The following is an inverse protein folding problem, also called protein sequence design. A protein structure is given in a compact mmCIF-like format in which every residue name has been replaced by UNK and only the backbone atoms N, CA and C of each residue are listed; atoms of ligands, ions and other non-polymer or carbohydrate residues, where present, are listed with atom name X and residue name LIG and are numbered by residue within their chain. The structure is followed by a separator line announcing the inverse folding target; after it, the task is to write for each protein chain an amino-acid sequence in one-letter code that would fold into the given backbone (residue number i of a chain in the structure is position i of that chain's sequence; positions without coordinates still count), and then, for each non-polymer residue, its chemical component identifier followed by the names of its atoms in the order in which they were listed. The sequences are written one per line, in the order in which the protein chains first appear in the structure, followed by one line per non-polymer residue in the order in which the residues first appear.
data_IF_625416607080
#
_entry.id   IF_625416607080
#
_cell.length_a   1.000
_cell.length_b   1.000
_cell.length_c   1.000
_cell.angle_alpha   90.00
_cell.angle_beta   90.00
_cell.angle_gamma   90.00
#
_symmetry.space_group_name_H-M   'P 1'
#
loop_
_entity.id
_entity.type
_entity.pdbx_description
1 polymer ?
#
# COMPACT_ATOMS: atom_id res chain seq x y z
N UNK A 1 -7.75 -36.32 25.08
CA UNK A 1 -6.49 -35.25 25.28
C UNK A 1 -5.56 -34.84 23.71
N UNK A 2 -5.52 -33.63 23.92
CA UNK A 2 -5.36 -32.89 22.84
C UNK A 2 -5.52 -32.92 21.06
N UNK A 3 -6.61 -32.02 20.73
CA UNK A 3 -6.26 -30.79 19.87
C UNK A 3 -5.49 -31.31 18.06
N UNK A 4 -5.84 -30.57 17.33
CA UNK A 4 -6.09 -30.63 15.79
C UNK A 4 -5.08 -30.34 15.10
N UNK A 5 -5.06 -30.87 13.97
CA UNK A 5 -3.98 -30.39 13.01
C UNK A 5 -4.32 -29.66 11.73
N UNK A 6 -3.75 -28.63 11.50
CA UNK A 6 -4.03 -27.74 10.85
C UNK A 6 -4.33 -27.57 9.03
N UNK A 7 -5.44 -27.96 8.71
CA UNK A 7 -5.96 -27.96 6.81
C UNK A 7 -5.32 -26.68 5.94
N UNK A 8 -4.38 -26.52 5.38
CA UNK A 8 -3.87 -25.89 4.05
C UNK A 8 -4.99 -24.91 3.67
N UNK A 9 -6.42 -25.47 3.65
CA UNK A 9 -7.59 -24.98 2.78
C UNK A 9 -8.30 -23.71 3.32
N UNK A 10 -7.82 -22.99 4.53
CA UNK A 10 -8.67 -21.65 5.04
C UNK A 10 -7.63 -20.61 4.58
N UNK A 11 -6.32 -20.57 4.25
CA UNK A 11 -5.36 -19.67 3.98
C UNK A 11 -5.68 -18.63 2.67
N UNK A 12 -6.74 -19.00 1.70
CA UNK A 12 -7.10 -18.74 0.05
C UNK A 12 -8.34 -18.31 -0.11
N UNK A 13 -9.51 -19.05 0.89
CA UNK A 13 -10.75 -18.39 1.20
C UNK A 13 -10.88 -16.87 1.69
N UNK A 14 -9.96 -17.07 2.70
CA UNK A 14 -9.81 -15.59 3.39
C UNK A 14 -9.37 -14.17 2.74
N UNK A 15 -8.44 -14.34 1.37
CA UNK A 15 -8.23 -13.31 0.52
C UNK A 15 -9.07 -12.45 -0.21
N UNK A 16 -10.49 -13.25 -0.73
CA UNK A 16 -11.06 -12.57 -1.30
C UNK A 16 -12.39 -12.25 -0.98
N UNK A 17 -12.74 -13.32 -0.51
CA UNK A 17 -14.55 -12.97 0.19
C UNK A 17 -14.97 -12.25 1.03
N UNK A 18 -13.89 -12.05 2.20
CA UNK A 18 -13.28 -10.39 3.39
C UNK A 18 -12.95 -9.59 2.63
N UNK A 19 -12.96 -9.07 1.40
CA UNK A 19 -12.89 -7.48 0.90
C UNK A 19 -14.14 -6.90 0.35
N UNK A 20 -15.30 -7.48 0.14
CA UNK A 20 -16.73 -6.47 1.28
C UNK A 20 -17.80 -7.25 0.89
N UNK A 21 -18.71 -7.47 1.72
CA UNK A 21 -20.36 -6.55 1.29
C UNK A 21 -19.95 -5.33 2.63
N UNK A 22 -20.60 -4.46 2.56
CA UNK A 22 -20.32 -3.38 2.88
C UNK A 22 -20.88 -3.63 4.61
N UNK A 23 -19.72 -2.83 5.37
CA UNK A 23 -19.80 -3.08 6.78
C UNK A 23 -18.45 -2.53 7.38
N UNK A 24 -18.19 -2.25 8.45
CA UNK A 24 -17.40 -1.63 9.35
C UNK A 24 -16.55 -3.52 9.79
N UNK A 25 -15.60 -3.76 9.10
CA UNK A 25 -14.77 -4.98 9.33
C UNK A 25 -13.60 -4.47 10.11
N UNK A 26 -13.20 -4.87 11.26
CA UNK A 26 -12.42 -4.77 12.18
C UNK A 26 -10.68 -5.03 11.22
N UNK A 27 -10.56 -5.87 10.63
CA UNK A 27 -9.67 -5.72 9.53
C UNK A 27 -9.16 -4.94 8.91
N UNK A 28 -10.06 -4.11 8.05
CA UNK A 28 -9.73 -2.75 7.33
C UNK A 28 -9.59 -2.07 7.94
N UNK A 29 -10.22 -1.71 9.47
CA UNK A 29 -9.63 -0.87 10.20
C UNK A 29 -8.53 -1.19 10.58
N UNK A 30 -8.09 -2.12 10.62
CA UNK A 30 -6.67 -2.18 11.38
C UNK A 30 -5.49 -2.03 10.49
N UNK A 31 -5.79 -2.64 9.32
CA UNK A 31 -4.84 -2.25 7.88
C UNK A 31 -4.99 -1.07 7.71
N UNK A 32 -5.72 0.21 7.55
CA UNK A 32 -5.99 1.34 7.35
C UNK A 32 -5.39 2.08 9.28
N UNK A 33 -5.18 1.71 9.86
CA UNK A 33 -4.92 1.96 11.21
C UNK A 33 -3.23 2.06 10.69
N UNK A 34 -2.47 0.96 10.34
CA UNK A 34 -1.27 0.78 10.42
C UNK A 34 -0.60 2.02 8.83
N UNK A 35 -1.50 1.81 7.80
CA UNK A 35 -0.87 2.46 7.04
C UNK A 35 -1.37 4.07 7.69
N UNK A 36 -2.41 4.66 7.95
CA UNK A 36 -1.77 5.62 9.18
C UNK A 36 -0.95 6.08 10.08
N UNK A 37 -0.59 5.34 10.66
CA UNK A 37 1.01 5.21 11.48
C UNK A 37 1.87 5.60 10.92
N UNK A 38 2.00 4.77 9.51
CA UNK A 38 3.22 5.18 8.35
C UNK A 38 3.39 6.14 7.81
N UNK A 39 2.31 7.06 7.20
CA UNK A 39 1.84 8.56 6.79
C UNK A 39 2.40 9.38 8.03
N UNK A 40 2.05 9.04 9.02
CA UNK A 40 2.20 9.90 10.07
C UNK A 40 3.70 10.01 10.59
N UNK A 41 4.31 8.70 10.91
CA UNK A 41 5.79 8.97 11.16
C UNK A 41 6.60 8.98 9.59
N UNK A 42 5.91 8.98 8.18
CA UNK A 42 6.31 10.07 7.38
C UNK A 42 6.73 11.37 7.13
N UNK A 43 5.70 11.86 7.65
CA UNK A 43 4.71 13.40 7.14
C UNK A 43 6.30 13.93 7.44
N UNK A 44 7.46 13.99 8.23
CA UNK A 44 8.15 15.41 8.19
C UNK A 44 9.29 15.21 6.78
N UNK A 45 9.16 14.31 6.45
CA UNK A 45 9.83 13.59 4.69
C UNK A 45 8.92 13.77 3.70
N UNK A 46 7.69 13.71 3.69
CA UNK A 46 6.81 13.83 2.57
C UNK A 46 6.46 15.33 1.77
N UNK A 47 6.87 15.01 0.46
CA UNK A 47 6.50 16.42 -0.09
C UNK A 47 5.15 16.75 -1.01
N UNK A 48 4.72 17.71 -0.79
CA UNK A 48 3.21 18.21 -1.21
C UNK A 48 3.89 18.51 -2.83
N UNK A 49 2.89 17.77 -3.62
CA UNK A 49 2.72 17.76 -5.12
C UNK A 49 3.89 16.82 -5.62
N UNK A 50 4.69 16.27 -4.65
CA UNK A 50 5.77 15.16 -5.41
C UNK A 50 5.72 13.43 -4.69
N UNK A 51 6.07 12.80 -5.78
CA UNK A 51 6.36 11.46 -5.26
C UNK A 51 7.80 10.97 -4.54
N UNK A 52 7.81 11.11 -3.25
CA UNK A 52 9.13 10.59 -2.59
C UNK A 52 9.40 9.32 -2.58
N UNK A 53 10.53 9.21 -1.89
CA UNK A 53 10.94 7.62 -1.55
C UNK A 53 12.17 7.31 -0.89
N UNK A 54 12.57 6.43 -0.08
CA UNK A 54 13.71 6.12 0.82
C UNK A 54 15.23 6.46 0.21
N UNK A 55 16.01 6.78 0.56
CA UNK A 55 17.05 7.42 0.46
C UNK A 55 17.93 6.15 -0.05
N UNK A 56 18.17 5.01 1.01
CA UNK A 56 19.06 3.91 0.64
C UNK A 56 17.64 2.41 0.12
N UNK A 57 17.93 2.20 -0.81
CA UNK A 57 17.12 1.13 -2.07
C UNK A 57 17.87 0.55 -2.97
N UNK A 58 17.63 -0.50 -3.31
CA UNK A 58 18.21 -1.06 -4.61
C UNK A 58 18.24 -0.74 -5.70
N UNK A 59 19.31 -1.14 -6.80
CA UNK A 59 19.47 0.12 -8.13
C UNK A 59 18.08 -0.46 -8.71
N UNK A 60 17.60 -1.78 -8.89
CA UNK A 60 16.66 -1.86 -9.44
C UNK A 60 15.27 -1.05 -9.00
N UNK A 61 14.80 -0.83 -7.83
CA UNK A 61 14.15 -0.17 -7.23
C UNK A 61 13.90 1.34 -7.41
N UNK A 62 15.22 1.55 -7.43
CA UNK A 62 15.46 3.17 -7.78
C UNK A 62 15.01 3.43 -9.24
N UNK A 63 15.48 2.33 -10.36
CA UNK A 63 14.95 2.26 -11.98
C UNK A 63 13.53 2.16 -11.64
N UNK A 64 12.59 1.63 -10.72
CA UNK A 64 11.35 1.76 -11.13
C UNK A 64 10.83 2.85 -10.32
N UNK A 65 11.17 3.12 -9.07
CA UNK A 65 10.55 4.49 -8.63
C UNK A 65 11.04 5.66 -9.94
N UNK A 66 12.04 5.51 -10.58
CA UNK A 66 12.09 6.68 -11.56
C UNK A 66 11.14 6.19 -12.66
N UNK A 67 10.76 5.28 -13.35
CA UNK A 67 9.67 5.41 -13.87
C UNK A 67 8.15 5.89 -13.44
N UNK A 68 7.66 5.10 -12.43
CA UNK A 68 6.92 5.85 -11.33
C UNK A 68 6.35 7.13 -11.24
N UNK A 69 7.63 7.98 -10.73
CA UNK A 69 7.84 9.42 -10.79
C UNK A 69 7.44 10.31 -11.96
N UNK A 70 8.17 9.41 -13.44
CA UNK A 70 7.60 10.12 -14.69
C UNK A 70 6.17 9.57 -14.98
N UNK A 71 5.63 8.85 -13.99
CA UNK A 71 4.07 8.46 -14.89
C UNK A 71 3.07 8.91 -14.20
N UNK A 72 3.33 9.44 -12.86
CA UNK A 72 2.21 9.47 -11.87
C UNK A 72 2.71 11.12 -11.82
N UNK A 73 1.47 11.94 -11.96
CA UNK A 73 1.66 13.25 -11.65
C UNK A 73 0.74 13.37 -10.07
N UNK A 74 1.47 13.82 -8.89
CA UNK A 74 1.11 13.88 -7.94
C UNK A 74 0.67 15.53 -7.64
N UNK A 75 -0.94 15.47 -7.05
CA UNK A 75 -1.40 16.47 -6.53
C UNK A 75 -0.81 17.82 -5.89
N UNK A 76 -0.82 18.98 -5.88
CA UNK A 76 -0.04 19.89 -5.33
C UNK A 76 -0.73 20.02 -3.71
N UNK A 77 -1.52 19.46 -3.25
CA UNK A 77 -1.89 18.89 -2.36
C UNK A 77 -1.97 18.18 -1.18
N UNK A 78 -1.53 16.89 -2.11
CA UNK A 78 -0.83 15.35 -1.48
C UNK A 78 0.57 15.27 -1.53
N UNK A 79 0.70 14.95 -0.30
CA UNK A 79 1.80 14.08 -0.02
C UNK A 79 1.65 12.77 -0.60
N UNK A 80 3.05 11.85 -1.11
CA UNK A 80 2.82 10.67 -1.30
C UNK A 80 4.37 10.12 -1.04
N UNK A 81 4.13 9.27 -1.01
CA UNK A 81 5.55 8.04 -0.60
C UNK A 81 5.68 6.74 -1.46
N UNK A 82 6.40 6.70 -2.14
CA UNK A 82 6.71 4.91 -2.95
C UNK A 82 7.26 4.20 -1.67
N UNK A 83 7.28 3.15 -1.47
CA UNK A 83 7.84 2.57 -0.54
C UNK A 83 8.20 1.03 -1.29
N UNK A 84 9.22 0.82 -1.39
CA UNK A 84 9.78 -0.18 -2.51
C UNK A 84 10.01 -1.46 -1.50
N UNK A 85 9.78 -2.98 -2.04
CA UNK A 85 9.97 -3.97 -1.41
C UNK A 85 10.48 -4.38 -0.23
N UNK A 86 12.24 -3.71 -0.44
CA UNK A 86 12.72 -3.79 0.76
C UNK A 86 12.87 -2.62 2.35
N UNK A 87 12.30 -2.16 1.60
CA UNK A 87 11.90 -1.67 2.69
C UNK A 87 10.48 -1.97 3.23
N UNK A 88 9.37 -1.88 2.69
CA UNK A 88 8.31 -2.56 3.23
C UNK A 88 8.04 -3.57 3.87
N UNK A 89 9.43 -4.74 3.88
CA UNK A 89 9.63 -5.67 4.22
C UNK A 89 10.00 -5.54 5.71
N UNK A 90 11.67 -4.64 5.51
CA UNK A 90 11.98 -4.19 7.40
C UNK A 90 10.51 -3.85 7.86
N UNK A 91 9.81 -2.39 7.27
CA UNK A 91 9.13 -2.01 8.30
C UNK A 91 7.53 -2.51 8.63
N UNK A 92 6.96 -3.59 7.64
CA UNK A 92 5.76 -4.17 8.26
C UNK A 92 6.27 -5.37 8.54
N UNK A 93 7.14 -6.56 8.75
CA UNK A 93 7.50 -7.83 9.23
C UNK A 93 8.23 -7.86 10.42
N UNK A 94 7.80 -8.01 11.20
CA UNK A 94 8.45 -8.25 12.51
C UNK A 94 9.11 -9.87 12.46
N UNK A 95 10.34 -9.83 11.92
CA UNK A 95 10.87 -11.58 11.97
C UNK A 95 11.51 -11.23 13.48
N UNK A 96 11.26 -12.43 14.15
CA UNK A 96 11.79 -12.78 15.41
C UNK A 96 13.92 -13.46 14.80
N UNK A 97 14.38 -12.60 15.88
CA UNK A 97 15.70 -12.49 16.03
C UNK A 97 16.23 -13.60 15.55
N UNK A 98 16.01 -14.91 15.67
CA UNK A 98 16.37 -16.12 15.68
C UNK A 98 15.98 -16.49 14.24
N UNK A 99 15.55 -16.15 12.97
CA UNK A 99 15.25 -16.31 11.87
C UNK A 99 16.43 -15.10 10.82
N UNK A 100 16.73 -16.12 9.75
CA UNK A 100 17.51 -15.45 8.83
C UNK A 100 17.29 -13.35 8.45
N UNK A 101 17.96 -12.69 8.28
CA UNK A 101 17.88 -11.31 7.82
C UNK A 101 18.33 -11.50 6.80
N UNK A 102 18.08 -11.13 5.31
CA UNK A 102 16.58 -10.51 5.00
C UNK A 102 15.64 -11.53 4.56
N UNK A 103 14.50 -11.23 4.60
CA UNK A 103 13.68 -12.38 3.90
C UNK A 103 14.15 -12.66 2.75
N UNK A 104 13.71 -13.94 2.61
CA UNK A 104 14.22 -14.45 1.17
C UNK A 104 12.80 -13.88 0.36
N UNK A 105 13.47 -14.05 -1.54
CA UNK A 105 13.10 -13.37 -1.82
C UNK A 105 11.73 -14.33 -2.31
N UNK A 106 10.75 -13.76 -2.67
CA UNK A 106 9.70 -14.90 -3.30
C UNK A 106 9.03 -15.99 -2.29
N UNK A 107 9.52 -16.02 -1.09
CA UNK A 107 9.04 -16.86 0.22
C UNK A 107 7.01 -16.12 -0.10
N UNK A 108 5.98 -16.85 0.81
CA UNK A 108 4.96 -16.49 0.72
C UNK A 108 4.87 -15.62 1.90
N UNK A 109 5.65 -15.21 2.97
CA UNK A 109 6.25 -13.78 3.50
C UNK A 109 6.44 -12.99 2.39
N UNK A 110 7.30 -13.30 1.50
CA UNK A 110 7.63 -11.97 0.39
C UNK A 110 7.27 -12.41 -1.06
N UNK A 111 5.84 -12.45 -0.98
CA UNK A 111 4.96 -11.74 -2.73
C UNK A 111 5.65 -11.07 -3.33
N UNK A 112 6.11 -11.89 -4.56
CA UNK A 112 6.26 -10.91 -5.52
C UNK A 112 5.73 -9.69 -5.99
N UNK A 113 5.96 -8.32 -5.37
CA UNK A 113 5.91 -7.40 -6.02
C UNK A 113 6.77 -6.35 -6.42
N UNK A 114 6.24 -4.93 -6.75
CA UNK A 114 7.01 -3.73 -7.02
C UNK A 114 7.27 -2.50 -6.24
N UNK A 115 6.90 -3.08 -5.09
CA UNK A 115 6.30 -2.04 -3.81
C UNK A 115 4.57 -1.50 -3.91
N UNK A 116 4.57 -0.50 -2.95
CA UNK A 116 3.24 0.21 -2.41
C UNK A 116 3.82 1.38 -2.45
N UNK A 117 2.58 2.51 -3.56
CA UNK A 117 2.39 3.72 -3.11
C UNK A 117 1.34 4.44 -2.20
N UNK A 118 1.64 5.09 -0.89
CA UNK A 118 1.04 5.66 -0.05
C UNK A 118 0.76 7.10 0.16
N UNK A 119 -0.69 7.65 0.27
CA UNK A 119 -0.71 8.93 -0.62
C UNK A 119 -1.60 9.23 0.57
N UNK A 120 -1.75 10.96 0.71
CA UNK A 120 -2.87 11.22 1.35
C UNK A 120 -2.77 12.59 1.41
N UNK A 121 -3.52 13.67 2.34
CA UNK A 121 -3.55 15.27 1.84
C UNK A 121 -2.67 15.32 2.98
N UNK A 122 -1.66 16.56 3.29
CA UNK A 122 -0.97 17.11 4.34
C UNK A 122 -1.95 17.22 5.33
N UNK A 123 -1.87 16.82 7.02
CA UNK A 123 -2.23 16.41 8.08
C UNK A 123 -4.03 15.78 8.27
N UNK A 124 -3.87 15.19 6.80
CA UNK A 124 -5.42 14.36 6.34
C UNK A 124 -4.85 12.75 6.40
N UNK A 125 -5.16 12.32 7.29
CA UNK A 125 -4.21 10.77 7.34
C UNK A 125 -5.64 9.83 7.69
N UNK A 126 -6.97 10.32 7.55
CA UNK A 126 -8.19 9.83 7.49
C UNK A 126 -8.35 9.68 6.00
N UNK A 127 -8.15 9.73 4.82
CA UNK A 127 -7.75 9.49 3.57
C UNK A 127 -6.72 8.70 3.31
N UNK A 128 -6.69 7.68 3.04
CA UNK A 128 -5.62 7.34 2.64
C UNK A 128 -5.50 6.37 1.32
N UNK A 129 -4.56 6.50 -0.01
CA UNK A 129 -4.65 5.68 -1.02
C UNK A 129 -3.73 4.94 -0.66
N UNK A 130 -3.80 3.41 -0.90
CA UNK A 130 -2.55 2.33 -0.68
C UNK A 130 -2.82 2.09 -2.12
N UNK A 131 -1.95 2.15 -3.47
CA UNK A 131 -1.28 1.36 -4.07
C UNK A 131 -0.25 0.69 -4.29
N UNK A 132 -1.15 -1.00 -4.51
CA UNK A 132 -0.03 -2.39 -4.26
C UNK A 132 0.19 -2.91 -5.82
N UNK A 133 1.44 -2.62 -5.98
CA UNK A 133 2.11 -3.21 -7.51
C UNK A 133 2.23 -5.01 -7.57
N UNK A 134 1.27 -5.74 -7.39
CA UNK A 134 1.95 -6.73 -7.05
C UNK A 134 1.52 -7.67 -8.54
N UNK A 135 2.70 -8.54 -8.08
CA UNK A 135 2.74 -9.75 -9.62
C UNK A 135 2.11 -11.18 -9.51
N UNK A 136 1.80 -11.47 -10.27
CA UNK A 136 0.62 -13.05 -10.67
C UNK A 136 1.48 -14.13 -9.05
N UNK A 137 0.56 -15.03 -8.59
CA UNK A 137 -0.73 -14.99 -8.38
C UNK A 137 -1.86 -13.48 -8.44
N UNK A 138 -1.34 -12.56 -7.72
CA UNK A 138 -1.68 -11.19 -6.82
C UNK A 138 -1.95 -10.15 -8.18
N UNK A 139 -3.23 -9.78 -8.10
CA UNK A 139 -3.60 -8.73 -8.91
C UNK A 139 -3.30 -7.35 -8.40
N UNK A 140 -2.49 -6.57 -8.99
CA UNK A 140 -2.36 -4.72 -8.78
C UNK A 140 -3.48 -4.03 -8.23
N UNK A 141 -3.36 -3.31 -7.44
CA UNK A 141 -4.71 -2.82 -7.03
C UNK A 141 -4.32 -1.03 -6.38
N UNK A 142 -5.34 -0.38 -6.47
CA UNK A 142 -5.53 0.88 -5.54
C UNK A 142 -6.90 0.94 -4.70
N UNK A 143 -6.72 0.80 -3.31
CA UNK A 143 -7.40 0.78 -2.36
C UNK A 143 -7.33 2.13 -1.88
N UNK A 144 -8.50 3.07 -1.39
CA UNK A 144 -9.21 4.18 -1.16
C UNK A 144 -9.98 4.13 0.11
N UNK A 145 -8.89 4.12 1.46
CA UNK A 145 -9.62 4.37 2.58
C UNK A 145 -10.21 5.76 3.55
N UNK A 146 -11.58 5.84 4.26
CA UNK A 146 -11.78 6.87 4.62
C UNK A 146 -12.20 6.51 5.98
N UNK A 147 -11.86 6.52 7.16
CA UNK A 147 -12.07 6.68 8.86
C UNK A 147 -12.31 5.43 8.81
N UNK A 148 -11.77 4.43 8.88
CA UNK A 148 -11.68 2.79 8.61
C UNK A 148 -12.32 1.69 7.79
N UNK A 149 -12.86 2.67 6.47
CA UNK A 149 -13.40 2.38 5.86
C UNK A 149 -12.74 1.95 4.73
N UNK A 150 -12.91 1.23 3.68
CA UNK A 150 -12.72 0.86 2.58
C UNK A 150 -13.55 1.51 1.39
N UNK A 151 -13.60 2.87 1.15
CA UNK A 151 -14.84 3.53 0.03
C UNK A 151 -14.39 3.19 -1.13
N UNK A 152 -13.07 2.82 -1.71
CA UNK A 152 -13.07 2.41 -3.33
C UNK A 152 -12.38 1.13 -3.37
N UNK A 153 -12.27 0.21 -4.47
CA UNK A 153 -11.67 -0.44 -4.47
C UNK A 153 -10.71 -0.45 -6.17
N UNK A 154 -9.71 -0.33 -6.65
CA UNK A 154 -9.47 -0.66 -8.11
C UNK A 154 -8.70 -1.61 -8.63
N UNK A 155 -9.05 -2.88 -9.20
CA UNK A 155 -8.09 -4.02 -9.29
C UNK A 155 -8.03 -3.49 -10.86
N UNK A 156 -6.62 -3.96 -11.50
CA UNK A 156 -6.07 -4.05 -12.81
C UNK A 156 -5.54 -5.41 -12.86
N UNK A 157 -4.84 -5.48 -14.53
CA UNK A 157 -4.50 -7.18 -14.90
C UNK A 157 -2.91 -6.63 -14.58
N UNK A 158 -2.09 -5.21 -14.92
CA UNK A 158 -1.14 -4.91 -15.08
C UNK A 158 -0.59 -3.95 -14.40
N UNK A 159 0.95 -4.19 -13.85
CA UNK A 159 1.40 -3.02 -12.68
C UNK A 159 1.17 -1.72 -13.67
N UNK A 160 1.18 -1.89 -14.96
CA UNK A 160 1.53 -0.57 -15.88
C UNK A 160 -0.11 0.40 -15.78
N UNK A 161 -0.86 -0.39 -16.27
CA UNK A 161 -2.25 0.25 -16.01
C UNK A 161 -2.73 0.52 -14.39
N UNK A 162 -2.32 -0.08 -13.53
CA UNK A 162 -2.38 0.17 -12.12
C UNK A 162 -1.66 1.60 -11.96
N UNK A 163 -0.26 1.91 -12.78
CA UNK A 163 0.22 3.06 -12.48
C UNK A 163 -0.13 3.97 -13.51
N UNK A 164 -0.89 4.07 -14.55
CA UNK A 164 -1.56 4.55 -15.40
C UNK A 164 -2.53 5.86 -14.97
N UNK A 165 -3.04 5.13 -13.98
CA UNK A 165 -4.60 5.57 -13.72
C UNK A 165 -4.69 6.53 -12.31
N UNK A 166 -3.17 5.88 -11.61
CA UNK A 166 -2.46 6.15 -10.37
C UNK A 166 -2.56 7.54 -9.90
N UNK A 167 -2.40 8.60 -10.76
CA UNK A 167 -2.82 10.48 -10.96
C UNK A 167 -4.10 10.28 -10.89
N UNK A 168 -4.85 9.70 -11.72
CA UNK A 168 -6.85 10.21 -11.95
C UNK A 168 -7.16 9.65 -10.36
N UNK A 169 -6.59 8.62 -9.72
CA UNK A 169 -7.16 8.44 -8.45
C UNK A 169 -6.83 9.27 -7.52
N UNK A 170 -5.76 9.99 -7.68
CA UNK A 170 -5.19 10.88 -6.77
C UNK A 170 -5.88 12.05 -6.61
N UNK A 171 -6.52 12.42 -8.44
CA UNK A 171 -7.85 13.34 -8.21
C UNK A 171 -8.80 13.42 -7.79
N UNK A 172 -9.56 12.26 -8.20
CA UNK A 172 -11.01 12.32 -7.74
C UNK A 172 -10.40 12.15 -6.14
N UNK A 173 -9.54 11.21 -5.07
CA UNK A 173 -9.85 11.41 -4.01
C UNK A 173 -9.14 12.60 -2.90
N UNK A 174 -7.80 12.89 -3.66
CA UNK A 174 -7.23 13.64 -2.62
C UNK A 174 -7.29 14.79 -3.14
N UNK A 175 -7.86 15.35 -4.56
CA UNK A 175 -7.35 17.12 -4.77
C UNK A 175 -8.98 17.71 -3.86
N UNK A 176 -9.81 17.35 -3.87
CA UNK A 176 -10.91 17.82 -3.03
C UNK A 176 -11.05 18.23 -1.71
N UNK A 177 -10.50 18.70 -1.01
CA UNK A 177 -10.45 19.09 0.17
C UNK A 177 -10.37 20.77 0.81
N UNK A 178 -10.31 21.42 0.17
CA UNK A 178 -10.53 22.52 0.49
C UNK A 178 -11.65 23.78 0.69
N UNK A 179 -12.97 23.08 0.73
CA UNK A 179 -14.23 23.32 0.79
C UNK A 179 -14.96 22.75 1.80
N UNK A 180 -14.62 22.53 3.10
CA UNK A 180 -15.66 21.73 4.23
C UNK A 180 -14.91 22.22 5.37
N UNK A 181 -15.79 23.56 5.72
CA UNK A 181 -15.98 24.00 7.29
C UNK A 181 -15.01 25.15 7.64
#
# INVERSE_FOLDING_TARGET
MKQPKNTPSAHMAEIIESRSPAGRNDSVQGWHNLLKKILFRMAPYLQEGHLVTFRSITDQESVFFEKLRRKVTVPISVGAIYMPPSVRFQMLYHRPESEPQPIPEHSPENPPDKGIVLACRKVDFNLVINALMAKPPFTPAIDVYDNGQLLAGYIYNTIDECIGDLTKVFQIHLQHGANRG
#
